data_IF_847047470426
#
_entry.id   IF_847047470426
#
_cell.length_a   1.000
_cell.length_b   1.000
_cell.length_c   1.000
_cell.angle_alpha   90.00
_cell.angle_beta   90.00
_cell.angle_gamma   90.00
#
_symmetry.space_group_name_H-M   'P 1'
#
loop_
_entity.id
_entity.type
_entity.pdbx_description
1 polymer ?
#
# COMPACT_ATOMS: atom_id res chain seq x y z
N UNK A 1 0.39 -3.50 -40.05
CA UNK A 1 1.03 -2.91 -40.17
C UNK A 1 0.89 -3.06 -38.01
N UNK A 2 1.99 -3.06 -37.62
CA UNK A 2 2.52 -3.07 -36.27
C UNK A 2 1.87 -1.86 -35.79
N UNK A 3 0.96 -1.36 -35.25
CA UNK A 3 0.29 -0.39 -34.23
C UNK A 3 1.95 -0.15 -33.34
N UNK A 4 2.18 1.57 -33.39
CA UNK A 4 3.31 1.86 -32.51
C UNK A 4 2.91 1.66 -31.02
N UNK A 5 3.69 0.44 -30.38
CA UNK A 5 3.80 0.89 -28.91
C UNK A 5 3.76 1.98 -28.36
N UNK A 6 2.75 2.68 -28.16
CA UNK A 6 2.49 3.89 -27.16
C UNK A 6 3.14 3.49 -26.28
N UNK A 7 4.62 4.01 -25.77
CA UNK A 7 5.53 4.27 -24.29
C UNK A 7 4.16 4.39 -23.27
N UNK A 8 3.71 3.25 -22.53
CA UNK A 8 2.71 3.59 -21.42
C UNK A 8 3.80 3.84 -20.44
N UNK A 9 2.92 4.89 -20.04
CA UNK A 9 3.75 6.10 -19.12
C UNK A 9 4.76 5.57 -18.21
N UNK A 10 6.10 5.54 -17.68
CA UNK A 10 6.34 4.52 -16.42
C UNK A 10 5.78 5.26 -15.13
N UNK A 11 5.27 4.19 -14.17
CA UNK A 11 4.61 4.71 -12.80
C UNK A 11 5.63 5.51 -12.41
N UNK A 12 4.84 6.75 -11.69
CA UNK A 12 5.43 7.79 -11.27
C UNK A 12 5.18 8.20 -10.04
N UNK A 13 5.98 6.76 -8.77
CA UNK A 13 5.50 6.95 -7.62
C UNK A 13 6.38 7.47 -6.43
N UNK A 14 5.47 8.85 -5.50
CA UNK A 14 6.36 9.22 -4.56
C UNK A 14 6.51 7.99 -3.24
N UNK A 15 7.41 8.35 -2.16
CA UNK A 15 7.47 7.50 -0.99
C UNK A 15 7.71 8.03 -0.06
N UNK A 16 6.98 8.13 0.86
CA UNK A 16 7.36 9.12 2.42
C UNK A 16 7.59 8.02 3.71
N UNK A 17 8.31 7.65 4.21
CA UNK A 17 8.01 6.47 5.52
C UNK A 17 9.49 7.37 6.22
N UNK A 18 8.99 7.10 8.05
CA UNK A 18 10.21 7.68 9.23
C UNK A 18 11.34 6.83 8.86
N UNK A 19 12.06 7.35 9.36
CA UNK A 19 13.75 6.34 9.19
C UNK A 19 14.01 6.14 7.80
N UNK A 20 14.04 6.56 6.77
CA UNK A 20 14.18 6.61 5.56
C UNK A 20 15.46 7.56 4.79
N UNK A 21 16.22 6.96 4.05
CA UNK A 21 17.36 7.88 3.56
C UNK A 21 16.78 7.93 2.13
N UNK A 22 16.60 6.40 1.41
CA UNK A 22 16.66 6.41 0.28
C UNK A 22 15.34 5.07 -0.19
N UNK A 23 14.78 5.04 -1.48
CA UNK A 23 14.17 4.20 -1.87
C UNK A 23 14.70 3.90 -2.95
N UNK A 24 14.55 2.38 -3.43
CA UNK A 24 15.09 1.45 -4.52
C UNK A 24 14.13 1.52 -5.65
N UNK A 25 12.62 1.46 -5.64
CA UNK A 25 12.00 2.20 -6.23
C UNK A 25 10.91 3.03 -5.89
N UNK A 26 10.71 3.98 -7.00
CA UNK A 26 9.81 5.32 -7.19
C UNK A 26 10.97 5.87 -6.42
N UNK A 27 10.48 7.24 -5.69
CA UNK A 27 11.23 8.26 -5.36
C UNK A 27 11.10 8.85 -4.08
N UNK A 28 11.93 8.60 -3.52
CA UNK A 28 12.02 8.83 -1.68
C UNK A 28 11.39 10.60 -1.70
N UNK A 29 11.01 10.83 -0.60
CA UNK A 29 10.69 12.05 -0.57
C UNK A 29 10.28 11.89 1.43
N UNK A 30 11.54 12.94 2.06
CA UNK A 30 11.48 13.10 3.32
C UNK A 30 10.14 13.63 3.84
N UNK A 31 9.95 13.32 5.00
CA UNK A 31 7.94 13.47 5.55
C UNK A 31 8.08 15.23 5.57
N UNK A 32 9.29 15.58 6.30
CA UNK A 32 9.29 17.06 6.43
C UNK A 32 9.30 17.89 5.40
N UNK A 33 9.78 17.42 4.73
CA UNK A 33 9.63 18.66 3.31
C UNK A 33 8.65 17.92 1.86
N UNK A 34 7.75 17.37 3.11
CA UNK A 34 6.73 16.71 2.00
C UNK A 34 5.91 17.83 0.79
N UNK A 35 4.84 18.38 1.28
CA UNK A 35 4.42 19.80 0.65
C UNK A 35 5.11 20.35 -0.11
N UNK A 36 6.45 21.09 0.23
CA UNK A 36 7.49 21.77 -0.51
C UNK A 36 7.89 20.93 -1.70
N UNK A 37 7.75 19.68 -1.76
CA UNK A 37 8.76 18.80 -2.56
C UNK A 37 7.81 18.94 -3.85
N UNK A 38 6.54 18.45 -2.93
CA UNK A 38 5.02 18.15 -3.98
C UNK A 38 4.69 19.36 -5.09
N UNK A 39 4.61 20.61 -4.10
CA UNK A 39 4.31 22.20 -4.55
C UNK A 39 5.43 22.20 -5.85
N UNK A 40 6.79 21.97 -6.26
CA UNK A 40 7.43 22.09 -6.75
C UNK A 40 7.71 21.05 -8.14
N UNK A 41 7.21 19.53 -7.46
CA UNK A 41 7.26 18.20 -8.64
C UNK A 41 5.64 18.40 -9.11
N UNK A 42 5.60 18.23 -10.29
CA UNK A 42 4.44 17.52 -11.15
C UNK A 42 5.02 16.38 -11.25
N UNK A 43 4.30 15.35 -12.03
CA UNK A 43 4.14 14.04 -12.83
C UNK A 43 4.60 12.79 -11.46
N UNK A 44 3.56 12.82 -10.76
CA UNK A 44 3.30 11.58 -9.88
C UNK A 44 1.64 11.00 -9.95
N UNK A 45 1.71 9.74 -10.36
CA UNK A 45 0.44 9.15 -10.08
C UNK A 45 0.12 9.04 -8.85
N UNK A 46 1.12 8.59 -7.77
CA UNK A 46 0.38 8.36 -6.29
C UNK A 46 1.85 8.65 -5.35
N UNK A 47 1.32 8.70 -4.41
CA UNK A 47 2.07 8.95 -2.66
C UNK A 47 1.93 7.94 -1.97
N UNK A 48 2.61 7.01 -1.81
CA UNK A 48 2.49 6.59 -0.52
C UNK A 48 3.56 7.02 0.76
N UNK A 49 2.74 7.19 1.57
CA UNK A 49 2.86 7.66 2.95
C UNK A 49 2.47 6.77 3.92
N UNK A 50 3.51 6.59 4.88
CA UNK A 50 3.25 5.82 6.46
C UNK A 50 3.28 6.03 7.80
N UNK A 51 2.65 5.66 8.36
CA UNK A 51 2.72 6.11 9.84
C UNK A 51 2.66 7.91 10.64
N UNK A 52 2.13 8.50 9.45
CA UNK A 52 1.98 9.54 9.31
C UNK A 52 0.75 10.75 10.63
N UNK A 53 0.13 9.46 10.88
CA UNK A 53 -1.24 10.05 12.10
C UNK A 53 -0.51 10.35 13.13
N UNK A 54 0.92 9.54 13.86
CA UNK A 54 1.23 10.15 15.25
C UNK A 54 2.63 11.30 14.46
N UNK A 55 2.97 11.69 13.50
CA UNK A 55 4.50 11.68 12.85
C UNK A 55 4.27 13.43 12.83
N UNK A 56 2.95 13.36 11.70
CA UNK A 56 2.64 14.83 10.86
C UNK A 56 1.79 15.63 11.95
N UNK A 57 1.66 17.23 12.30
CA UNK A 57 0.33 17.78 12.45
C UNK A 57 -0.62 17.81 12.08
N UNK A 58 -1.68 17.80 12.45
CA UNK A 58 -3.13 18.36 11.43
C UNK A 58 -3.45 18.88 10.25
N UNK A 59 -2.46 19.91 10.77
CA UNK A 59 -2.32 20.78 9.57
C UNK A 59 -1.40 20.87 8.11
N UNK A 60 -0.15 20.05 8.70
CA UNK A 60 0.43 19.83 7.71
C UNK A 60 -0.08 18.36 6.69
N UNK A 61 -1.16 17.47 7.40
CA UNK A 61 -1.69 16.22 6.74
C UNK A 61 -3.07 17.31 5.74
N UNK A 62 -3.71 18.20 6.38
CA UNK A 62 -4.67 18.66 5.23
C UNK A 62 -3.79 19.39 4.32
N UNK A 63 -3.06 20.14 4.37
CA UNK A 63 -2.15 21.02 3.13
C UNK A 63 -1.33 19.47 2.55
N UNK A 64 -1.12 18.51 3.08
CA UNK A 64 -0.74 17.12 1.82
C UNK A 64 -2.17 16.78 1.17
N UNK A 65 -2.82 16.60 1.82
CA UNK A 65 -4.45 16.19 1.10
C UNK A 65 -4.99 17.50 0.12
N UNK A 66 -4.30 17.93 0.33
CA UNK A 66 -4.82 19.55 -0.41
C UNK A 66 -4.05 19.93 -1.77
N UNK A 67 -2.32 19.63 -1.41
CA UNK A 67 -1.63 19.38 -2.35
C UNK A 67 -2.12 18.66 -3.43
N UNK A 68 -2.10 16.72 -3.25
CA UNK A 68 -2.40 15.71 -4.05
C UNK A 68 -3.64 16.39 -4.50
N UNK A 69 -4.86 16.47 -3.93
CA UNK A 69 -6.01 16.33 -5.03
C UNK A 69 -5.33 17.89 -5.88
N UNK A 70 -4.96 19.32 -5.79
CA UNK A 70 -4.90 20.53 -6.81
C UNK A 70 -3.56 19.46 -8.12
N UNK A 71 -3.11 18.07 -7.66
CA UNK A 71 -2.23 17.97 -8.74
C UNK A 71 -2.61 16.78 -9.37
N UNK A 72 -3.94 16.03 -8.66
CA UNK A 72 -4.22 14.81 -8.75
C UNK A 72 -3.29 13.54 -8.90
N UNK A 73 -2.45 13.86 -7.42
CA UNK A 73 -2.07 12.74 -6.87
C UNK A 73 -2.53 11.78 -6.22
N UNK A 74 -2.88 10.68 -6.46
CA UNK A 74 -3.44 9.57 -5.42
C UNK A 74 -2.41 10.24 -4.19
N UNK A 75 -3.02 10.45 -3.09
CA UNK A 75 -2.75 10.15 -1.60
C UNK A 75 -3.11 8.63 -0.99
N UNK A 76 -2.23 8.41 -0.78
CA UNK A 76 -2.27 6.70 -0.25
C UNK A 76 -1.83 6.65 1.57
N UNK A 77 -2.44 6.39 2.36
CA UNK A 77 -1.85 6.33 3.73
C UNK A 77 -2.17 5.47 4.62
N UNK A 78 -0.43 4.86 4.58
CA UNK A 78 -0.68 3.06 5.82
C UNK A 78 -0.58 3.54 7.04
N UNK A 79 -1.40 2.88 8.00
CA UNK A 79 -1.11 2.87 8.82
C UNK A 79 -0.87 1.32 9.49
N UNK A 80 -0.39 1.07 10.81
CA UNK A 80 -0.72 -0.20 11.62
C UNK A 80 -1.51 -0.18 12.81
N UNK A 81 -2.25 -0.59 13.27
CA UNK A 81 -3.18 -0.80 14.37
C UNK A 81 -2.21 -0.43 15.42
N UNK A 82 -1.03 -0.99 15.88
CA UNK A 82 0.13 -1.17 16.81
C UNK A 82 0.66 0.04 16.35
N UNK A 83 0.41 1.05 15.72
CA UNK A 83 2.05 1.95 15.11
C UNK A 83 3.38 1.29 15.08
N UNK A 84 2.94 -0.02 14.53
CA UNK A 84 4.19 -0.51 14.37
C UNK A 84 4.93 -0.12 12.89
N UNK A 85 5.92 0.85 12.41
CA UNK A 85 6.82 1.68 11.63
C UNK A 85 7.54 1.00 10.68
N UNK A 86 8.39 -0.19 11.30
CA UNK A 86 9.01 -1.37 10.84
C UNK A 86 7.55 -2.60 9.82
N UNK A 87 6.14 -2.82 10.76
CA UNK A 87 5.57 -3.05 9.31
C UNK A 87 5.44 -2.45 8.18
N UNK A 88 4.95 -1.01 8.52
CA UNK A 88 4.15 -0.30 7.88
C UNK A 88 5.25 0.34 6.41
N UNK A 89 6.81 0.30 6.96
CA UNK A 89 7.86 0.12 5.70
C UNK A 89 7.87 -0.90 5.09
N UNK A 90 7.83 -1.90 5.31
CA UNK A 90 7.82 -3.58 4.70
C UNK A 90 6.74 -3.06 3.84
N UNK A 91 5.92 -3.29 4.30
CA UNK A 91 4.32 -3.45 3.04
C UNK A 91 4.23 -2.35 1.90
N UNK A 92 4.77 -1.26 2.64
CA UNK A 92 5.27 0.32 1.46
C UNK A 92 6.29 -0.10 0.63
N UNK A 93 6.99 -0.50 1.02
CA UNK A 93 8.48 -0.92 0.38
C UNK A 93 7.98 -1.99 -0.70
N UNK A 94 7.80 -3.15 -0.09
CA UNK A 94 7.43 -4.55 -0.67
C UNK A 94 5.87 -4.13 -1.86
N UNK A 95 5.12 -3.07 -2.10
CA UNK A 95 3.69 -3.03 -2.73
C UNK A 95 4.74 -2.37 -3.84
N UNK A 96 5.92 -1.01 -3.46
CA UNK A 96 6.32 -0.51 -4.06
C UNK A 96 7.45 -1.33 -5.16
N UNK A 97 7.81 -2.36 -4.65
CA UNK A 97 8.66 -3.27 -5.28
C UNK A 97 7.74 -4.12 -6.52
N UNK A 98 6.34 -4.77 -5.76
CA UNK A 98 5.93 -5.45 -6.64
C UNK A 98 5.55 -4.65 -7.90
N UNK A 99 5.36 -3.34 -7.93
CA UNK A 99 4.86 -2.88 -8.88
C UNK A 99 5.30 -2.43 -10.17
N UNK A 100 6.80 -1.91 -9.04
CA UNK A 100 7.65 -1.80 -10.45
C UNK A 100 8.43 -2.84 -10.65
N UNK A 101 7.90 -4.40 -10.62
CA UNK A 101 8.58 -5.64 -10.81
C UNK A 101 7.84 -6.05 -12.03
N UNK A 102 8.64 -6.99 -13.28
CA UNK A 102 8.12 -8.09 -14.14
C UNK A 102 8.02 -9.05 -13.30
N UNK A 103 7.61 -9.50 -11.96
CA UNK A 103 7.53 -10.32 -11.56
C UNK A 103 6.16 -11.55 -11.75
N UNK A 104 5.73 -12.42 -12.29
CA UNK A 104 4.72 -13.02 -12.25
C UNK A 104 3.97 -13.66 -10.51
N UNK A 105 2.35 -13.67 -10.61
CA UNK A 105 1.42 -13.18 -11.51
C UNK A 105 1.46 -11.52 -11.23
N UNK A 106 1.30 -10.62 -12.78
CA UNK A 106 1.43 -9.36 -12.03
C UNK A 106 -0.10 -8.64 -12.59
N UNK A 107 -0.48 -9.00 -11.53
CA UNK A 107 -1.75 -8.87 -11.50
C UNK A 107 -2.62 -7.94 -10.14
N UNK A 108 -1.55 -7.18 -9.60
CA UNK A 108 -1.15 -6.31 -8.62
C UNK A 108 -0.80 -5.20 -9.76
N UNK A 109 -1.72 -3.89 -9.72
CA UNK A 109 -1.54 -2.85 -10.37
C UNK A 109 -2.25 -1.28 -9.56
N UNK A 110 -1.23 -0.16 -9.66
CA UNK A 110 -1.77 1.31 -8.96
C UNK A 110 -3.34 1.52 -8.82
N UNK A 111 -3.90 0.71 -10.00
CA UNK A 111 -5.32 0.79 -9.91
C UNK A 111 -6.36 -0.03 -8.73
N UNK A 112 -5.43 -0.92 -8.38
CA UNK A 112 -6.45 -2.42 -7.38
C UNK A 112 -5.82 -0.97 -5.94
N UNK A 113 -4.98 -0.75 -5.50
CA UNK A 113 -4.46 -0.03 -4.37
C UNK A 113 -5.45 0.93 -4.33
N UNK A 114 -5.67 2.11 -5.26
CA UNK A 114 -6.31 3.35 -5.48
C UNK A 114 -7.63 2.58 -5.14
N UNK A 115 -8.32 1.71 -6.02
CA UNK A 115 -9.79 1.41 -5.73
C UNK A 115 -10.09 0.83 -4.12
N UNK A 116 -8.95 -0.06 -3.71
CA UNK A 116 -8.77 -0.16 -1.84
C UNK A 116 -9.02 1.43 -1.16
N UNK A 117 -8.04 2.00 -1.24
CA UNK A 117 -7.79 3.13 -1.16
C UNK A 117 -9.79 4.54 -0.97
N UNK A 118 -10.07 4.08 -2.29
CA UNK A 118 -11.30 5.10 -2.23
C UNK A 118 -12.43 4.40 -2.26
N UNK A 119 -12.67 3.21 -1.87
CA UNK A 119 -13.76 2.68 -0.44
C UNK A 119 -13.46 2.50 0.89
N UNK A 120 -12.13 2.51 0.98
CA UNK A 120 -11.58 2.40 2.39
C UNK A 120 -11.49 3.93 3.38
N UNK A 121 -12.24 3.88 4.76
CA UNK A 121 -11.86 5.18 5.59
C UNK A 121 -10.20 4.66 6.19
N UNK A 122 -9.61 3.94 5.90
CA UNK A 122 -8.20 3.74 6.65
C UNK A 122 -7.65 2.32 5.96
N UNK A 123 -6.08 2.30 5.85
CA UNK A 123 -5.48 1.40 5.24
C UNK A 123 -4.58 0.76 6.53
N UNK A 124 -5.13 -0.62 6.89
CA UNK A 124 -3.85 -1.07 7.52
C UNK A 124 -2.67 -2.16 7.06
N UNK A 125 -1.74 -2.01 7.38
CA UNK A 125 -0.37 -2.59 6.85
C UNK A 125 -0.06 -3.64 7.99
N UNK A 126 0.30 -4.74 7.37
CA UNK A 126 0.67 -6.03 8.15
C UNK A 126 1.93 -7.29 7.58
N UNK A 127 2.79 -6.81 8.01
CA UNK A 127 4.08 -7.47 7.34
C UNK A 127 4.15 -9.13 8.13
N UNK A 128 3.02 -9.42 8.82
CA UNK A 128 3.02 -11.05 9.26
C UNK A 128 1.51 -11.36 9.35
N UNK A 129 1.31 -12.70 8.97
CA UNK A 129 -0.18 -13.32 9.21
C UNK A 129 -1.06 -13.49 10.06
N UNK A 130 -0.10 -13.60 11.06
CA UNK A 130 -0.58 -13.46 12.45
C UNK A 130 -1.17 -12.53 12.87
N UNK A 131 -0.23 -11.30 12.88
CA UNK A 131 -0.68 -9.98 13.39
C UNK A 131 -2.09 -9.67 12.62
N UNK A 132 -1.89 -9.94 10.99
CA UNK A 132 -3.38 -9.21 10.23
C UNK A 132 -4.50 -10.61 10.73
N UNK A 133 -4.39 -11.70 11.32
CA UNK A 133 -5.61 -12.06 11.78
C UNK A 133 -5.68 -12.02 13.29
N UNK A 134 -5.09 -11.69 13.55
CA UNK A 134 -5.29 -11.36 14.84
C UNK A 134 -6.36 -10.11 15.29
N UNK A 135 -5.67 -9.18 14.11
CA UNK A 135 -6.86 -7.81 14.23
C UNK A 135 -7.53 -7.89 13.76
N UNK A 136 -8.37 -9.14 12.90
CA UNK A 136 -9.35 -8.79 12.24
C UNK A 136 -10.36 -9.72 12.61
N UNK A 137 -9.99 -10.86 13.83
CA UNK A 137 -10.75 -11.51 14.47
C UNK A 137 -11.06 -10.24 15.91
N UNK A 138 -10.04 -9.45 15.95
CA UNK A 138 -10.77 -8.53 17.39
C UNK A 138 -11.06 -7.40 17.35
N UNK A 139 -10.83 -6.81 15.79
CA UNK A 139 -11.31 -5.43 15.42
C UNK A 139 -12.82 -5.13 15.58
N UNK A 140 -12.97 -4.57 15.70
CA UNK A 140 -14.83 -3.49 15.82
C UNK A 140 -14.52 -1.95 15.36
N UNK A 141 -13.70 -1.83 14.04
CA UNK A 141 -13.58 -0.35 13.98
C UNK A 141 -14.47 -0.35 12.59
N UNK A 142 -14.76 -1.52 11.65
CA UNK A 142 -15.59 -1.52 10.71
C UNK A 142 -15.51 -2.60 9.69
N UNK A 143 -15.79 -2.98 8.37
CA UNK A 143 -16.03 -3.79 7.09
C UNK A 143 -15.02 -3.90 6.72
N UNK A 144 -14.41 -5.13 6.32
CA UNK A 144 -13.19 -5.03 5.80
C UNK A 144 -13.50 -5.08 4.00
N UNK A 145 -12.90 -3.69 3.66
CA UNK A 145 -13.89 -4.12 1.77
C UNK A 145 -13.03 -4.29 0.93
N UNK A 146 -11.79 -4.09 1.01
CA UNK A 146 -10.47 -4.49 0.17
C UNK A 146 -9.39 -5.19 0.51
N UNK A 147 -8.27 -5.46 -0.12
CA UNK A 147 -7.20 -5.91 0.08
C UNK A 147 -5.80 -6.07 -0.90
N UNK A 148 -4.71 -6.28 -0.30
CA UNK A 148 -3.54 -7.01 -0.71
C UNK A 148 -3.01 -8.07 0.04
N UNK A 149 -2.89 -9.32 -0.57
CA UNK A 149 -1.92 -10.17 -0.01
C UNK A 149 -0.56 -10.54 -0.67
N UNK A 150 0.52 -10.75 -0.61
CA UNK A 150 1.72 -11.02 -1.00
C UNK A 150 2.55 -11.80 -0.43
N UNK A 151 2.44 -13.03 -0.88
CA UNK A 151 2.96 -13.92 -0.85
C UNK A 151 4.75 -14.23 -0.80
N UNK A 152 5.58 -14.08 -0.15
CA UNK A 152 6.80 -14.05 -0.03
C UNK A 152 7.95 -14.93 -0.14
N UNK A 153 8.90 -15.20 -0.63
CA UNK A 153 9.61 -17.07 -0.59
C UNK A 153 9.17 -17.77 -1.36
N UNK A 154 9.47 -19.10 -1.13
CA UNK A 154 8.70 -20.34 -1.64
C UNK A 154 7.84 -20.85 -0.80
N UNK A 155 6.58 -20.30 -0.57
CA UNK A 155 5.75 -20.56 0.32
C UNK A 155 5.10 -21.70 -1.09
N UNK A 156 4.33 -22.72 -0.55
CA UNK A 156 3.56 -24.14 -1.33
C UNK A 156 1.78 -23.46 -1.20
N UNK A 157 1.49 -24.29 -2.54
CA UNK A 157 0.05 -23.61 -2.85
C UNK A 157 -0.62 -23.62 -1.59
N UNK A 158 -0.52 -24.90 -1.19
CA UNK A 158 -1.84 -25.47 -0.05
C UNK A 158 -1.37 -24.21 1.01
N UNK A 159 -0.61 -23.78 1.44
CA UNK A 159 -0.16 -22.54 2.31
C UNK A 159 -0.76 -21.07 2.06
N UNK A 160 -0.20 -21.19 1.03
CA UNK A 160 -1.31 -19.83 0.20
C UNK A 160 -2.62 -19.63 -0.20
N UNK A 161 -3.33 -20.97 -0.27
CA UNK A 161 -4.37 -21.09 -0.38
C UNK A 161 -5.13 -20.72 1.03
N UNK A 162 -4.47 -21.32 1.86
CA UNK A 162 -5.67 -21.49 3.14
C UNK A 162 -5.17 -20.34 3.74
N UNK A 163 -4.57 -19.12 3.86
CA UNK A 163 -3.89 -17.79 4.37
C UNK A 163 -5.16 -16.88 3.48
N UNK A 164 -5.49 -17.26 2.23
CA UNK A 164 -6.38 -16.50 1.14
C UNK A 164 -7.99 -16.94 1.72
N UNK A 165 -7.74 -18.16 2.03
CA UNK A 165 -9.54 -18.78 2.93
C UNK A 165 -9.21 -17.94 4.33
N UNK A 166 -8.73 -17.97 4.61
CA UNK A 166 -8.43 -16.98 6.25
C UNK A 166 -8.75 -15.89 5.85
N UNK A 167 -7.98 -15.25 5.27
CA UNK A 167 -8.24 -13.47 5.03
C UNK A 167 -9.88 -13.31 4.52
N UNK A 168 -10.41 -13.63 3.71
CA UNK A 168 -11.20 -13.85 3.01
C UNK A 168 -12.65 -13.96 3.58
N UNK A 169 -12.72 -14.64 5.09
CA UNK A 169 -13.41 -14.92 6.14
C UNK A 169 -14.07 -13.64 6.55
N UNK A 170 -12.60 -12.42 6.57
CA UNK A 170 -13.54 -11.59 7.29
C UNK A 170 -14.16 -10.31 6.41
N UNK A 171 -14.01 -10.35 5.27
CA UNK A 171 -14.05 -9.80 4.05
C UNK A 171 -15.50 -9.48 4.29
N UNK A 172 -15.82 -7.84 3.73
CA UNK A 172 -17.77 -7.94 3.31
C UNK A 172 -18.24 -8.99 2.49
N UNK A 173 -19.07 -9.33 1.82
CA UNK A 173 -19.32 -9.94 0.71
C UNK A 173 -19.35 -9.29 -0.23
N UNK A 174 -19.20 -8.05 -0.61
CA UNK A 174 -18.92 -6.99 -1.95
C UNK A 174 -17.42 -6.89 -1.74
N UNK A 175 -16.27 -7.71 -0.70
CA UNK A 175 -15.01 -7.18 -0.91
C UNK A 175 -14.19 -7.91 -1.60
N UNK A 176 -12.84 -7.91 -1.86
CA UNK A 176 -12.01 -8.10 -2.99
C UNK A 176 -10.75 -8.23 -2.14
N UNK A 177 -9.78 -9.15 -2.53
CA UNK A 177 -8.74 -9.56 -1.77
C UNK A 177 -7.94 -10.00 -3.10
N UNK A 178 -7.11 -8.77 -3.70
CA UNK A 178 -5.66 -9.04 -4.84
C UNK A 178 -4.49 -9.95 -3.93
N UNK A 179 -4.59 -11.44 -4.56
CA UNK A 179 -3.56 -11.93 -4.54
C UNK A 179 -2.38 -12.04 -5.09
N UNK A 180 -0.98 -12.26 -4.57
CA UNK A 180 -0.09 -12.41 -5.71
C UNK A 180 1.19 -12.75 -4.50
N UNK A 181 2.22 -12.72 -5.41
CA UNK A 181 3.44 -13.08 -5.25
C UNK A 181 4.44 -12.21 -5.20
N UNK A 182 5.78 -11.76 -3.79
CA UNK A 182 6.78 -11.09 -4.61
C UNK A 182 7.98 -11.65 -3.46
N UNK A 183 8.56 -12.97 -4.30
CA UNK A 183 9.30 -13.64 -3.81
C UNK A 183 10.54 -12.71 -3.03
N UNK A 184 11.05 -11.82 -3.28
CA UNK A 184 12.35 -11.09 -2.62
C UNK A 184 11.63 -10.49 -1.55
N UNK A 185 10.30 -10.36 -0.86
CA UNK A 185 9.62 -9.53 -0.28
C UNK A 185 10.23 -9.77 1.16
N UNK A 186 10.21 -8.60 2.21
CA UNK A 186 10.77 -7.97 3.29
C UNK A 186 9.45 -8.92 4.48
N UNK A 187 10.14 -9.61 5.45
CA UNK A 187 9.32 -10.33 6.55
C UNK A 187 8.69 -11.14 5.85
N UNK A 188 7.31 -11.85 6.96
CA UNK A 188 6.79 -13.22 6.25
C UNK A 188 6.20 -12.88 5.01
N UNK A 189 5.35 -11.90 5.12
CA UNK A 189 4.61 -11.27 3.81
C UNK A 189 3.93 -9.89 3.98
N UNK A 190 3.50 -9.52 3.07
CA UNK A 190 2.87 -8.27 2.80
C UNK A 190 1.28 -8.46 2.96
N UNK A 191 0.76 -7.73 4.18
CA UNK A 191 -1.21 -7.70 3.79
C UNK A 191 -1.48 -6.11 4.24
N UNK A 192 -2.31 -5.66 3.13
CA UNK A 192 -2.88 -4.63 3.34
C UNK A 192 -4.29 -4.83 3.37
N UNK A 193 -5.02 -3.71 3.88
CA UNK A 193 -6.78 -3.99 4.56
C UNK A 193 -7.08 -2.95 4.42
N UNK A 194 -7.76 -2.66 3.28
CA UNK A 194 -8.54 -1.03 3.54
C UNK A 194 -10.17 -1.43 4.62
N UNK A 195 -10.60 -0.44 5.51
CA UNK A 195 -11.60 -1.13 6.68
C UNK A 195 -12.19 0.71 6.27
N UNK A 196 -13.61 0.35 6.26
CA UNK A 196 -14.78 1.20 5.78
C UNK A 196 -15.40 1.34 7.47
N UNK A 197 -15.76 2.34 8.12
CA UNK A 197 -16.05 2.58 9.54
C UNK A 197 -17.59 3.02 9.51
#
# INVERSE_FOLDING_TARGET
MLEPVVDTEELQLAISLPDLDSVFNGRFIPLNSLTESLSQMSNFDAIFVGGISNELPVEKRRALSQICEEKGIELIEFENPSNDAVAIRDVVLNLADKLFSDEMPGNLDLADIRNINQYSDCLFAFNSQYSALCFLEQQQVGDVVGGVYLAHGDRNLREYEAINEALLKHFADDGFLCSSFHSSGRADCTILLGIRT
#
